data_IF_332707873106
#
_entry.id   IF_332707873106
#
_cell.length_a   1.000
_cell.length_b   1.000
_cell.length_c   1.000
_cell.angle_alpha   90.00
_cell.angle_beta   90.00
_cell.angle_gamma   90.00
#
_symmetry.space_group_name_H-M   'P 1'
#
loop_
_entity.id
_entity.type
_entity.pdbx_description
1 polymer ?
#
# COMPACT_ATOMS: atom_id res chain seq x y z
N UNK A 1 3.30 7.89 20.22
CA UNK A 1 2.29 7.47 19.18
C UNK A 1 2.59 7.56 17.69
N UNK A 2 2.13 6.78 17.12
CA UNK A 2 2.75 6.62 15.57
C UNK A 2 1.68 7.91 15.06
N UNK A 3 2.10 8.78 14.10
CA UNK A 3 2.13 9.73 13.35
C UNK A 3 1.88 9.58 12.04
N UNK A 4 1.97 8.19 11.46
CA UNK A 4 2.23 8.19 10.23
C UNK A 4 1.22 7.03 9.65
N UNK A 5 0.47 7.11 8.71
CA UNK A 5 -0.39 6.21 8.22
C UNK A 5 -0.02 5.41 6.77
N UNK A 6 0.17 4.27 6.82
CA UNK A 6 0.24 3.17 5.29
C UNK A 6 -0.63 2.69 4.93
N UNK A 7 -1.68 2.93 4.03
CA UNK A 7 -2.63 2.75 3.18
C UNK A 7 -2.32 1.94 2.23
N UNK A 8 -2.60 0.72 2.12
CA UNK A 8 -2.60 -0.64 1.14
C UNK A 8 -3.68 -1.17 0.98
N UNK A 9 -3.76 -1.72 -0.41
CA UNK A 9 -4.98 -2.70 -1.18
C UNK A 9 -4.10 -3.41 -1.83
N UNK A 10 -5.05 -4.22 -2.02
CA UNK A 10 -4.55 -5.58 -3.82
C UNK A 10 -4.80 -4.64 -5.18
N UNK A 11 -5.21 -3.68 -4.93
CA UNK A 11 -5.24 -2.82 -6.14
C UNK A 11 -4.46 -1.53 -5.93
N UNK A 12 -3.46 -1.20 -6.34
CA UNK A 12 -2.54 -0.11 -6.25
C UNK A 12 -3.03 1.41 -5.72
N UNK A 13 -3.60 1.17 -7.65
CA UNK A 13 -3.88 2.70 -7.86
C UNK A 13 -5.05 3.21 -6.89
N UNK A 14 -5.94 2.27 -6.45
CA UNK A 14 -6.97 2.30 -5.79
C UNK A 14 -6.40 3.09 -3.76
N UNK A 15 -5.09 2.10 -3.53
CA UNK A 15 -4.65 2.68 -2.43
C UNK A 15 -4.10 3.94 -2.12
N UNK A 16 -3.82 4.31 -3.66
CA UNK A 16 -3.11 5.75 -3.77
C UNK A 16 -3.85 6.53 -4.27
N UNK A 17 -5.66 6.67 -4.40
CA UNK A 17 -6.19 7.63 -4.64
C UNK A 17 -6.75 7.77 -3.35
N UNK A 18 -7.18 6.36 -2.42
CA UNK A 18 -7.53 6.56 -1.08
C UNK A 18 -6.61 7.52 0.28
N UNK A 19 -5.36 7.16 -0.18
CA UNK A 19 -4.22 7.88 0.88
C UNK A 19 -3.99 9.18 -0.02
N UNK A 20 -4.06 9.85 -0.83
CA UNK A 20 -3.98 11.40 -1.09
C UNK A 20 -5.31 11.82 -0.94
N UNK A 21 -6.48 11.20 -1.29
CA UNK A 21 -7.87 12.04 -0.76
C UNK A 21 -7.72 11.93 0.77
N UNK A 22 -6.85 10.76 1.67
CA UNK A 22 -7.03 11.02 2.91
C UNK A 22 -6.21 12.06 3.28
N UNK A 23 -4.85 12.08 2.72
CA UNK A 23 -3.53 12.99 3.03
C UNK A 23 -4.30 15.01 2.92
N UNK A 24 -5.19 14.73 1.95
CA UNK A 24 -5.53 16.50 1.83
C UNK A 24 -6.97 16.73 2.71
N UNK A 25 -7.32 15.85 3.04
CA UNK A 25 -8.53 15.95 4.28
C UNK A 25 -7.73 16.18 5.33
N UNK A 26 -6.48 15.89 5.65
CA UNK A 26 -5.96 15.29 7.09
C UNK A 26 -5.24 16.52 7.23
N UNK A 27 -4.69 17.13 6.30
CA UNK A 27 -3.49 18.15 6.29
C UNK A 27 -1.90 17.44 6.62
N UNK A 28 -1.87 16.32 6.16
CA UNK A 28 -1.42 15.00 6.08
C UNK A 28 -0.42 15.26 4.86
N UNK A 29 1.08 14.90 4.58
CA UNK A 29 1.82 14.74 3.46
C UNK A 29 1.91 13.57 2.80
N UNK A 30 1.60 13.81 1.98
CA UNK A 30 1.34 12.59 0.69
C UNK A 30 2.56 11.67 0.47
N UNK A 31 2.75 10.37 0.20
CA UNK A 31 3.79 9.93 0.21
C UNK A 31 3.36 8.81 -0.79
N UNK A 32 3.62 8.30 -2.08
CA UNK A 32 4.11 7.27 -3.27
C UNK A 32 5.60 6.03 -2.81
N UNK A 33 5.45 5.47 -2.37
CA UNK A 33 6.50 4.81 -2.01
C UNK A 33 7.20 4.07 -3.75
N UNK A 34 6.22 3.55 -4.08
CA UNK A 34 6.42 2.84 -5.48
C UNK A 34 7.22 3.68 -6.16
N UNK A 35 6.10 5.16 -6.63
CA UNK A 35 7.20 6.76 -7.16
C UNK A 35 8.18 6.72 -6.64
N UNK A 36 8.69 6.86 -5.54
CA UNK A 36 10.07 7.20 -4.72
C UNK A 36 10.86 6.61 -5.21
N UNK A 37 10.63 4.81 -5.68
CA UNK A 37 11.37 3.82 -5.72
C UNK A 37 11.75 3.86 -7.24
N UNK A 38 10.56 4.02 -7.98
CA UNK A 38 10.56 4.11 -9.87
C UNK A 38 11.49 6.06 -10.23
N UNK A 39 11.07 6.43 -9.17
CA UNK A 39 12.06 7.93 -9.73
C UNK A 39 13.54 7.65 -9.03
N UNK A 40 14.25 6.45 -8.43
CA UNK A 40 15.43 6.36 -7.80
C UNK A 40 16.39 5.07 -8.96
N UNK A 41 15.10 4.31 -9.64
CA UNK A 41 15.94 3.18 -10.38
C UNK A 41 15.81 3.71 -11.34
N UNK A 42 14.70 4.82 -11.92
CA UNK A 42 15.26 5.05 -13.21
C UNK A 42 13.67 3.85 -14.01
N UNK A 43 14.00 2.56 -14.11
CA UNK A 43 13.72 1.90 -14.93
C UNK A 43 14.08 0.43 -13.84
N UNK A 44 13.16 -0.24 -13.35
CA UNK A 44 13.41 -1.45 -12.41
C UNK A 44 13.95 -2.62 -13.04
N UNK A 45 13.42 -2.87 -14.19
CA UNK A 45 13.68 -4.18 -14.64
C UNK A 45 15.07 -4.11 -15.44
N UNK A 46 15.24 -3.16 -15.95
CA UNK A 46 16.58 -2.66 -16.66
C UNK A 46 17.74 -3.37 -14.71
N UNK A 47 17.44 -2.66 -13.95
CA UNK A 47 17.78 -2.32 -13.19
C UNK A 47 18.51 -3.41 -12.59
N UNK A 48 17.11 -4.68 -12.42
CA UNK A 48 17.57 -5.78 -12.01
C UNK A 48 18.52 -6.65 -13.13
N UNK A 49 18.16 -5.98 -14.43
CA UNK A 49 19.18 -6.87 -15.37
C UNK A 49 21.03 -6.60 -15.24
N UNK A 50 20.82 -5.07 -14.83
CA UNK A 50 22.14 -4.55 -15.27
C UNK A 50 22.91 -4.86 -13.59
N UNK A 51 22.20 -4.61 -12.35
CA UNK A 51 22.48 -4.15 -11.37
C UNK A 51 22.10 -6.02 -9.99
N UNK A 52 21.45 -6.50 -10.86
CA UNK A 52 20.58 -7.71 -9.90
C UNK A 52 19.80 -7.13 -8.94
N UNK A 53 18.91 -8.34 -8.31
CA UNK A 53 17.79 -8.36 -7.91
C UNK A 53 17.99 -7.75 -6.13
N UNK A 54 19.36 -7.90 -6.03
CA UNK A 54 19.37 -7.77 -4.48
C UNK A 54 19.68 -6.29 -4.88
N UNK A 55 20.46 -5.38 -5.40
CA UNK A 55 20.28 -3.88 -5.46
C UNK A 55 19.37 -3.19 -5.80
N UNK A 56 18.54 -3.57 -6.22
CA UNK A 56 17.14 -3.35 -6.35
C UNK A 56 16.36 -3.33 -4.88
N UNK A 57 16.13 -4.37 -4.03
CA UNK A 57 15.80 -5.09 -2.98
C UNK A 57 16.73 -3.49 -2.26
N UNK A 58 17.71 -3.52 -2.15
CA UNK A 58 18.48 -2.51 -0.98
C UNK A 58 18.23 -1.39 -1.38
N UNK A 59 17.74 -0.83 -2.34
CA UNK A 59 16.99 0.79 -2.82
C UNK A 59 15.63 0.64 -2.50
N UNK A 60 14.82 -0.95 -2.29
CA UNK A 60 13.48 -0.28 -2.03
C UNK A 60 13.77 -0.28 -0.05
N UNK A 61 14.54 -0.87 0.27
CA UNK A 61 14.65 -0.76 1.52
C UNK A 61 15.12 0.31 2.41
N UNK A 62 15.88 0.81 1.76
CA UNK A 62 16.92 2.09 1.93
C UNK A 62 15.57 3.35 1.81
N UNK A 63 14.72 3.07 0.63
CA UNK A 63 13.62 4.29 0.36
C UNK A 63 12.71 4.42 1.50
N UNK A 64 12.01 2.90 1.60
CA UNK A 64 10.75 2.84 3.05
C UNK A 64 11.62 3.31 3.99
N UNK A 65 12.74 2.96 4.77
CA UNK A 65 13.42 3.57 5.96
C UNK A 65 13.52 4.83 6.23
N UNK A 66 13.44 5.81 4.75
CA UNK A 66 13.34 7.07 4.62
C UNK A 66 12.89 7.86 4.82
N UNK A 67 11.16 7.05 3.90
CA UNK A 67 10.08 7.89 4.12
C UNK A 67 9.59 7.65 5.47
N UNK A 68 9.45 6.25 5.79
CA UNK A 68 8.77 6.30 7.18
C UNK A 68 9.56 6.92 8.63
N UNK A 69 10.43 7.40 8.10
CA UNK A 69 10.79 8.78 9.40
C UNK A 69 10.18 10.40 9.32
N UNK A 70 9.42 10.50 8.28
CA UNK A 70 8.92 11.67 8.31
C UNK A 70 7.62 11.41 9.23
N UNK A 71 7.41 13.05 10.13
CA UNK A 71 6.39 12.81 10.36
C UNK A 71 4.58 13.11 9.81
N UNK A 72 3.64 13.20 10.35
CA UNK A 72 2.29 13.47 9.62
C UNK A 72 2.37 12.85 8.26
N UNK A 73 2.72 11.53 7.82
CA UNK A 73 2.52 11.29 6.21
C UNK A 73 1.02 10.16 6.19
N UNK A 74 0.99 10.43 5.75
CA UNK A 74 -0.20 9.43 4.72
C UNK A 74 1.03 8.78 3.38
N UNK A 75 1.43 7.76 4.00
CA UNK A 75 1.62 6.96 3.00
C UNK A 75 0.87 5.81 2.27
N UNK A 76 1.26 6.33 0.76
CA UNK A 76 0.84 4.79 -0.23
C UNK A 76 1.83 3.51 -0.68
N UNK A 77 1.70 2.40 -0.39
CA UNK A 77 2.70 1.53 -1.06
C UNK A 77 2.35 0.46 -1.09
N UNK A 78 2.84 -0.39 -2.43
CA UNK A 78 2.68 -1.16 -3.06
C UNK A 78 2.90 -2.67 -1.61
N UNK A 79 1.96 -3.94 -1.42
CA UNK A 79 1.86 -4.60 -1.06
C UNK A 79 2.76 -5.68 -0.18
N UNK A 80 3.65 -5.65 -1.85
CA UNK A 80 4.43 -6.40 -2.14
C UNK A 80 5.91 -5.94 -1.27
N UNK A 81 6.21 -5.12 -0.86
CA UNK A 81 6.98 -4.38 0.04
C UNK A 81 6.82 -4.89 1.31
N UNK A 82 5.56 -5.10 1.60
CA UNK A 82 5.43 -5.59 3.39
C UNK A 82 5.77 -7.15 3.49
N UNK A 83 6.21 -7.64 2.15
CA UNK A 83 6.68 -8.81 2.11
C UNK A 83 8.05 -9.47 2.74
N UNK A 84 8.79 -8.01 2.62
CA UNK A 84 10.37 -8.27 2.88
C UNK A 84 10.27 -7.60 4.69
N UNK A 85 10.91 -8.34 5.18
CA UNK A 85 11.07 -8.23 6.73
C UNK A 85 11.39 -7.03 7.08
N UNK A 86 12.79 -6.57 6.55
CA UNK A 86 12.98 -5.06 7.01
C UNK A 86 12.63 -4.22 6.82
N UNK A 87 11.85 -4.05 5.48
CA UNK A 87 10.50 -2.96 5.35
C UNK A 87 9.41 -3.26 6.54
N UNK A 88 8.90 -4.67 6.24
CA UNK A 88 7.56 -4.84 6.88
C UNK A 88 7.59 -4.16 8.91
N UNK A 89 8.96 -4.58 9.54
CA UNK A 89 9.64 -3.73 10.33
C UNK A 89 9.47 -2.20 10.55
N UNK A 90 10.01 -1.77 9.20
CA UNK A 90 10.13 -0.32 9.68
C UNK A 90 9.11 0.63 9.81
N UNK A 91 8.17 -0.03 9.01
CA UNK A 91 6.37 0.12 8.76
C UNK A 91 6.11 0.31 10.06
N UNK A 92 6.27 -0.90 10.44
CA UNK A 92 4.94 -1.36 11.87
C UNK A 92 6.11 -0.55 12.86
N UNK A 93 7.02 0.02 13.12
CA UNK A 93 7.53 0.65 14.03
C UNK A 93 6.85 2.58 14.15
N UNK A 94 6.94 2.77 12.78
CA UNK A 94 6.55 4.06 12.50
C UNK A 94 5.31 4.59 12.08
N UNK A 95 4.43 3.56 11.31
CA UNK A 95 2.98 3.90 10.73
C UNK A 95 2.18 2.97 11.23
N UNK A 96 0.88 3.56 11.04
CA UNK A 96 0.09 2.83 11.30
C UNK A 96 -0.78 1.43 10.14
N UNK A 97 -0.89 0.54 9.84
CA UNK A 97 -1.14 -0.01 8.56
C UNK A 97 -2.49 -0.41 8.11
N UNK A 98 -2.90 0.57 7.43
CA UNK A 98 -4.13 0.53 7.08
C UNK A 98 -4.47 -0.50 5.33
N UNK A 99 -5.55 -1.74 5.56
CA UNK A 99 -5.61 -2.30 4.78
C UNK A 99 -7.47 -1.79 4.19
N UNK A 100 -7.23 -1.23 2.94
CA UNK A 100 -8.47 -1.53 2.15
C UNK A 100 -8.60 -2.73 1.90
N UNK A 101 -9.83 -2.97 2.28
CA UNK A 101 -10.36 -4.53 2.04
C UNK A 101 -11.15 -4.57 1.05
N UNK A 102 -11.35 -4.87 -0.41
CA UNK A 102 -12.05 -5.44 -1.68
C UNK A 102 -12.72 -6.91 -2.00
N UNK A 103 -13.84 -6.53 -1.87
CA UNK A 103 -14.50 -8.27 -2.45
C UNK A 103 -14.23 -8.65 -3.68
N UNK A 104 -13.98 -9.43 -3.99
CA UNK A 104 -13.38 -9.92 -5.62
C UNK A 104 -14.59 -9.54 -6.49
N UNK A 105 -15.17 -9.35 -6.30
CA UNK A 105 -16.06 -8.63 -7.17
C UNK A 105 -15.60 -7.13 -7.56
N UNK A 106 -15.80 -6.48 -6.47
CA UNK A 106 -15.13 -5.43 -6.82
C UNK A 106 -13.72 -4.98 -6.81
N UNK A 107 -12.74 -5.78 -6.57
CA UNK A 107 -11.30 -6.00 -7.91
C UNK A 107 -10.97 -6.22 -8.78
N UNK A 108 -12.54 -7.36 -9.60
CA UNK A 108 -11.97 -7.70 -10.81
C UNK A 108 -12.55 -6.24 -11.32
N UNK A 109 -13.12 -5.45 -10.89
CA UNK A 109 -13.91 -4.75 -11.69
C UNK A 109 -12.57 -3.11 -11.58
N UNK A 110 -11.65 -3.09 -11.14
CA UNK A 110 -10.56 -2.32 -11.23
C UNK A 110 -9.44 -2.89 -11.44
N UNK A 111 -9.42 -4.56 -12.38
CA UNK A 111 -8.51 -4.68 -12.88
C UNK A 111 -8.33 -4.10 -14.64
N UNK A 112 -7.73 -4.04 -15.61
CA UNK A 112 -7.75 -3.44 -16.94
C UNK A 112 -8.51 -4.64 -17.78
N UNK A 113 -8.67 -4.47 -18.39
CA UNK A 113 -9.99 -4.55 -19.57
C UNK A 113 -9.58 -4.82 -20.43
N UNK A 114 -7.67 -4.99 -20.43
CA UNK A 114 -6.82 -4.76 -21.70
C UNK A 114 -6.41 -6.17 -22.10
N UNK A 115 -6.58 -6.34 -23.64
CA UNK A 115 -6.01 -7.99 -24.21
C UNK A 115 -5.05 -8.23 -23.63
N UNK A 116 -3.61 -7.29 -23.89
CA UNK A 116 -2.36 -7.50 -22.96
C UNK A 116 -2.39 -8.12 -21.38
N UNK A 117 -3.42 -7.54 -20.91
CA UNK A 117 -3.25 -7.99 -19.50
C UNK A 117 -4.31 -9.18 -19.14
N UNK A 118 -4.80 -10.29 -19.69
CA UNK A 118 -5.74 -11.50 -19.49
C UNK A 118 -4.55 -12.18 -18.90
N UNK A 119 -3.26 -12.85 -18.83
CA UNK A 119 -2.60 -13.71 -17.78
C UNK A 119 -2.60 -12.91 -16.61
N UNK A 120 -2.19 -11.88 -16.51
CA UNK A 120 -1.75 -11.13 -15.59
C UNK A 120 -3.29 -10.98 -14.49
N UNK A 121 -4.33 -10.80 -14.96
CA UNK A 121 -5.70 -10.89 -14.31
C UNK A 121 -6.05 -11.72 -13.76
N UNK A 122 -5.86 -13.29 -14.77
CA UNK A 122 -6.02 -14.62 -14.49
C UNK A 122 -4.93 -14.77 -13.37
N UNK A 123 -3.67 -14.43 -13.08
CA UNK A 123 -2.87 -14.93 -11.79
C UNK A 123 -3.12 -14.31 -10.36
N UNK A 124 -3.35 -12.50 -10.87
CA UNK A 124 -4.13 -11.96 -9.81
C UNK A 124 -5.69 -12.20 -9.19
N UNK A 125 -5.97 -12.79 -9.53
CA UNK A 125 -7.69 -13.38 -9.48
C UNK A 125 -7.33 -14.83 -8.63
N UNK A 126 -6.29 -15.52 -9.18
CA UNK A 126 -5.90 -16.78 -9.07
C UNK A 126 -5.98 -16.59 -7.46
N UNK A 127 -4.61 -15.45 -6.90
CA UNK A 127 -3.78 -15.28 -5.96
C UNK A 127 -4.77 -14.67 -5.12
N UNK A 128 -5.79 -14.04 -5.37
CA UNK A 128 -6.42 -12.92 -4.71
C UNK A 128 -6.70 -13.24 -3.17
N UNK A 129 -7.20 -14.90 -2.73
CA UNK A 129 -7.33 -14.90 -1.46
C UNK A 129 -5.99 -15.29 -0.99
N UNK A 130 -4.95 -15.33 -1.06
CA UNK A 130 -4.02 -15.93 -0.59
C UNK A 130 -3.43 -14.53 -0.19
N UNK A 131 -3.48 -13.29 -1.09
CA UNK A 131 -2.46 -11.86 -0.67
C UNK A 131 -3.57 -11.34 -0.02
N UNK A 132 -4.76 -11.33 0.01
CA UNK A 132 -5.55 -10.54 0.58
C UNK A 132 -5.83 -11.05 2.52
N UNK A 133 -5.21 -12.39 2.57
CA UNK A 133 -5.20 -13.03 3.60
C UNK A 133 -3.79 -12.47 4.17
N UNK A 134 -2.60 -12.18 3.32
CA UNK A 134 -1.51 -12.05 3.78
C UNK A 134 -1.51 -10.20 4.33
N UNK A 135 -2.08 -9.69 3.46
CA UNK A 135 -2.05 -8.32 3.77
C UNK A 135 -2.70 -7.94 4.99
N UNK A 136 -3.97 -8.57 5.28
CA UNK A 136 -5.06 -8.14 6.41
C UNK A 136 -3.82 -8.86 7.17
N UNK A 137 -3.06 -9.58 7.40
CA UNK A 137 -2.18 -10.27 8.73
C UNK A 137 -1.29 -9.44 8.99
N UNK A 138 -0.64 -8.60 8.03
CA UNK A 138 -0.17 -7.11 8.40
C UNK A 138 -0.64 -6.20 9.26
N UNK A 139 -1.84 -5.79 8.82
CA UNK A 139 -2.72 -4.50 8.81
C UNK A 139 -3.12 -4.25 10.51
N UNK A 140 -3.25 -3.46 10.76
CA UNK A 140 -3.36 -2.88 12.09
C UNK A 140 -4.97 -2.36 11.98
N UNK A 141 -5.50 -2.24 10.85
CA UNK A 141 -6.92 -1.91 10.64
C UNK A 141 -7.13 -2.26 9.26
N UNK A 142 -8.76 -2.82 9.02
CA UNK A 142 -9.12 -2.96 7.95
C UNK A 142 -10.09 -2.52 7.83
N UNK A 143 -10.26 -1.72 6.53
CA UNK A 143 -11.56 -1.07 6.09
C UNK A 143 -12.00 -1.71 4.94
N UNK A 144 -13.20 -2.38 5.28
CA UNK A 144 -13.98 -3.16 4.17
C UNK A 144 -14.59 -1.85 3.43
N UNK A 145 -14.32 -2.13 2.43
CA UNK A 145 -14.92 -1.25 1.02
C UNK A 145 -16.30 -1.72 -0.01
N UNK A 146 -17.26 -1.14 -0.20
CA UNK A 146 -18.10 -1.68 -1.12
C UNK A 146 -18.49 -0.44 -1.97
N UNK A 147 -18.32 -0.47 -3.36
CA UNK A 147 -18.86 0.83 -4.45
C UNK A 147 -20.16 1.30 -3.91
N UNK A 148 -19.73 2.66 -3.98
CA UNK A 148 -20.56 3.58 -3.04
C UNK A 148 -20.54 4.38 -1.41
N UNK A 149 -19.29 3.55 -1.25
CA UNK A 149 -18.97 3.64 0.23
C UNK A 149 -18.42 5.21 0.62
N UNK A 150 -18.12 6.08 1.59
CA UNK A 150 -17.44 6.70 1.55
C UNK A 150 -16.18 6.31 2.48
N UNK A 151 -15.01 5.88 1.61
CA UNK A 151 -14.20 5.07 2.36
C UNK A 151 -13.32 6.21 3.29
N UNK A 152 -13.16 7.42 3.19
CA UNK A 152 -12.06 8.72 3.52
C UNK A 152 -13.16 8.85 5.37
N UNK A 153 -14.64 8.72 5.01
CA UNK A 153 -14.93 8.68 6.69
C UNK A 153 -15.14 7.48 7.43
N UNK A 154 -15.31 5.99 6.46
CA UNK A 154 -14.80 4.72 7.65
C UNK A 154 -13.09 4.59 7.86
N UNK A 155 -12.45 4.90 6.74
CA UNK A 155 -10.83 5.53 7.27
C UNK A 155 -10.99 6.05 8.93
N UNK A 156 -11.55 7.39 8.86
CA UNK A 156 -11.42 8.09 9.87
C UNK A 156 -11.96 7.75 11.20
N UNK A 157 -13.36 7.04 11.08
CA UNK A 157 -13.99 6.72 11.98
C UNK A 157 -13.01 5.45 12.69
N UNK A 158 -12.22 4.53 11.86
CA UNK A 158 -11.53 3.25 12.20
C UNK A 158 -10.28 4.06 12.80
N UNK A 159 -9.49 4.91 12.25
CA UNK A 159 -8.54 5.28 13.28
C UNK A 159 -8.27 6.06 14.51
N UNK A 160 -9.82 6.75 14.33
CA UNK A 160 -10.20 7.63 15.88
C UNK A 160 -10.72 6.27 17.22
N UNK A 161 -11.53 5.10 16.61
CA UNK A 161 -11.43 3.79 17.07
C UNK A 161 -10.21 3.25 17.52
N UNK A 162 -8.78 3.24 16.72
CA UNK A 162 -7.84 2.78 16.82
C UNK A 162 -7.03 2.90 18.22
N UNK A 163 -6.94 4.96 17.74
CA UNK A 163 -6.04 5.28 18.88
C UNK A 163 -6.98 5.48 19.92
N UNK A 164 -7.79 5.42 20.33
CA UNK A 164 -9.18 5.34 21.84
C UNK A 164 -8.61 4.28 22.19
N UNK A 165 -8.43 3.15 22.23
CA UNK A 165 -7.71 1.74 22.33
C UNK A 165 -6.37 1.61 22.83
N UNK A 166 -5.29 2.50 22.47
CA UNK A 166 -4.17 2.62 22.98
C UNK A 166 -4.33 3.83 23.93
#
# INVERSE_FOLDING_TARGET
MKSNICVVCLNNDFAKDVARKFSDATEMYFADVAELIKFDLLDIDKAIEVCGLDYVKKIERNKVKNVVTYDNTCLCMDYTLLNDDENLKAIKENCVIVCIDLSLATYKQTLPNDIHNIYENKLNLSMFSTRKKIIKGYSDIIVTYKPGDNVLSKLSNKLVEYYKQK
#
